data_IF_385415016540
#
_entry.id   IF_385415016540
#
_cell.length_a   1.000
_cell.length_b   1.000
_cell.length_c   1.000
_cell.angle_alpha   90.00
_cell.angle_beta   90.00
_cell.angle_gamma   90.00
#
_symmetry.space_group_name_H-M   'P 1'
#
loop_
_entity.id
_entity.type
_entity.pdbx_description
1 polymer ?
#
# COMPACT_ATOMS: atom_id res chain seq x y z
N UNK A 1 -33.98 -5.29 35.06
CA UNK A 1 -33.94 -6.57 35.86
C UNK A 1 -34.37 -7.19 35.33
N UNK A 2 -33.43 -8.12 35.37
CA UNK A 2 -33.66 -9.76 35.07
C UNK A 2 -34.93 -10.41 35.19
N UNK A 3 -35.82 -10.02 36.32
CA UNK A 3 -36.94 -10.78 36.86
C UNK A 3 -38.12 -10.21 36.08
N UNK A 4 -38.21 -8.67 35.75
CA UNK A 4 -38.87 -7.80 35.34
C UNK A 4 -39.19 -8.24 33.67
N UNK A 5 -37.84 -8.72 32.73
CA UNK A 5 -37.80 -9.06 31.10
C UNK A 5 -38.24 -10.23 31.20
N UNK A 6 -38.40 -11.46 31.99
CA UNK A 6 -38.48 -12.93 32.39
C UNK A 6 -40.13 -12.80 32.56
N UNK A 7 -40.69 -11.71 33.49
CA UNK A 7 -42.35 -11.42 33.52
C UNK A 7 -43.35 -11.24 32.46
N UNK A 8 -42.26 -10.36 31.49
CA UNK A 8 -43.13 -9.45 30.44
C UNK A 8 -42.76 -10.55 29.27
N UNK A 9 -42.28 -12.30 29.21
CA UNK A 9 -42.41 -12.81 27.91
C UNK A 9 -42.10 -12.33 27.15
N UNK A 10 -41.61 -11.31 26.77
CA UNK A 10 -41.13 -10.60 25.49
C UNK A 10 -40.10 -11.68 24.95
N UNK A 11 -39.15 -11.14 23.61
CA UNK A 11 -38.22 -11.64 22.94
C UNK A 11 -36.97 -11.75 23.87
N UNK A 12 -36.70 -11.10 24.94
CA UNK A 12 -35.69 -11.62 26.12
C UNK A 12 -35.72 -12.66 26.50
N UNK A 13 -37.16 -13.02 26.87
CA UNK A 13 -37.72 -14.39 27.50
C UNK A 13 -37.70 -15.78 26.38
N UNK A 14 -37.87 -15.46 25.16
CA UNK A 14 -37.78 -16.45 24.36
C UNK A 14 -36.21 -16.81 24.34
N UNK A 15 -35.49 -15.89 23.96
CA UNK A 15 -33.98 -16.20 23.67
C UNK A 15 -33.62 -17.03 25.28
N UNK A 16 -33.72 -16.59 26.31
CA UNK A 16 -33.20 -17.04 27.54
C UNK A 16 -33.98 -18.51 27.47
N UNK A 17 -35.47 -18.90 27.08
CA UNK A 17 -35.62 -19.90 26.78
C UNK A 17 -35.21 -21.21 26.07
N UNK A 18 -34.87 -20.29 24.98
CA UNK A 18 -34.05 -21.08 23.69
C UNK A 18 -32.88 -21.78 24.15
N UNK A 19 -32.21 -20.69 25.22
CA UNK A 19 -31.06 -21.28 25.77
C UNK A 19 -30.75 -21.94 26.89
N UNK A 20 -31.94 -22.02 27.65
CA UNK A 20 -32.32 -22.90 28.67
C UNK A 20 -32.54 -24.37 28.09
N UNK A 21 -33.14 -24.36 26.76
CA UNK A 21 -33.64 -25.74 26.15
C UNK A 21 -32.40 -25.97 25.65
N UNK A 22 -31.49 -25.20 25.25
CA UNK A 22 -30.03 -25.90 24.76
C UNK A 22 -29.37 -26.29 25.91
N UNK A 23 -29.40 -25.81 26.56
CA UNK A 23 -28.59 -26.75 27.60
C UNK A 23 -29.15 -27.77 28.28
N UNK A 24 -30.14 -28.09 28.83
CA UNK A 24 -30.87 -29.37 28.84
C UNK A 24 -30.63 -30.49 27.60
N UNK A 25 -30.24 -30.40 26.81
CA UNK A 25 -30.55 -31.13 25.61
C UNK A 25 -28.68 -31.42 25.87
N UNK A 26 -27.87 -30.57 25.69
CA UNK A 26 -26.24 -30.53 26.06
C UNK A 26 -26.07 -31.74 27.19
N UNK A 27 -26.96 -31.49 28.30
CA UNK A 27 -26.61 -32.27 29.72
C UNK A 27 -27.65 -33.76 29.29
N UNK A 28 -28.63 -33.95 28.78
CA UNK A 28 -29.00 -35.25 27.90
C UNK A 28 -28.36 -36.25 27.32
N UNK A 29 -27.69 -35.73 26.65
CA UNK A 29 -26.65 -36.12 25.38
C UNK A 29 -25.14 -36.78 26.45
N UNK A 30 -25.35 -36.61 27.80
CA UNK A 30 -24.24 -37.42 28.45
C UNK A 30 -24.72 -38.73 29.37
N UNK A 31 -25.85 -38.42 29.42
CA UNK A 31 -26.47 -40.04 29.92
C UNK A 31 -27.43 -39.92 29.46
N UNK A 32 -27.40 -41.46 29.25
CA UNK A 32 -28.35 -42.75 28.39
C UNK A 32 -28.85 -42.46 27.06
N UNK A 33 -28.88 -43.68 26.25
CA UNK A 33 -29.91 -43.95 24.94
C UNK A 33 -31.04 -44.07 24.94
N UNK A 34 -31.78 -43.18 23.95
CA UNK A 34 -33.19 -43.49 24.49
C UNK A 34 -34.16 -42.46 23.88
N UNK A 35 -34.59 -42.11 22.13
CA UNK A 35 -35.79 -41.62 21.79
C UNK A 35 -36.38 -39.93 22.59
N UNK A 36 -35.58 -39.60 21.39
CA UNK A 36 -35.77 -37.95 21.52
C UNK A 36 -36.35 -37.31 20.48
N UNK A 37 -37.07 -38.25 19.53
CA UNK A 37 -37.76 -37.17 18.25
C UNK A 37 -38.77 -35.94 18.44
N UNK A 38 -39.04 -35.81 19.55
CA UNK A 38 -40.16 -35.03 20.11
C UNK A 38 -39.67 -33.45 20.16
N UNK A 39 -38.65 -33.63 21.52
CA UNK A 39 -37.85 -32.68 21.87
C UNK A 39 -36.93 -31.42 20.74
N UNK A 40 -36.10 -32.19 19.90
CA UNK A 40 -35.83 -31.50 18.92
C UNK A 40 -36.56 -30.42 17.88
N UNK A 41 -37.86 -31.56 17.42
CA UNK A 41 -39.18 -30.74 16.80
C UNK A 41 -39.15 -29.56 17.65
N UNK A 42 -39.90 -29.59 19.20
CA UNK A 42 -40.06 -28.03 20.01
C UNK A 42 -39.16 -27.13 19.95
N UNK A 43 -37.59 -27.56 19.50
CA UNK A 43 -36.51 -26.91 19.95
C UNK A 43 -36.37 -25.83 18.46
N UNK A 44 -36.51 -26.80 17.55
CA UNK A 44 -36.69 -25.70 16.16
C UNK A 44 -37.90 -25.16 15.76
N UNK A 45 -39.00 -25.62 16.38
CA UNK A 45 -40.18 -24.46 16.51
C UNK A 45 -40.10 -23.46 17.66
N UNK A 46 -39.22 -23.59 18.80
CA UNK A 46 -39.09 -22.23 19.51
C UNK A 46 -37.98 -21.07 18.89
N UNK A 47 -37.04 -22.25 17.98
CA UNK A 47 -36.34 -21.29 17.42
C UNK A 47 -37.00 -20.33 16.26
N UNK A 48 -37.86 -20.62 15.74
CA UNK A 48 -38.49 -19.93 14.30
C UNK A 48 -39.38 -19.39 14.69
N UNK A 49 -39.91 -19.40 15.94
CA UNK A 49 -40.56 -18.44 16.48
C UNK A 49 -39.99 -16.99 16.80
N UNK A 50 -38.45 -17.16 17.93
CA UNK A 50 -37.92 -16.40 18.69
C UNK A 50 -37.29 -15.71 16.96
N UNK A 51 -36.97 -16.62 15.60
CA UNK A 51 -36.85 -15.90 14.31
C UNK A 51 -37.87 -15.02 13.60
N UNK A 52 -39.14 -15.39 13.91
CA UNK A 52 -40.17 -14.53 12.87
C UNK A 52 -40.29 -13.25 14.24
N UNK A 53 -40.13 -13.14 15.13
CA UNK A 53 -40.46 -12.05 16.42
C UNK A 53 -39.59 -11.05 15.66
N UNK A 54 -38.27 -11.19 15.22
CA UNK A 54 -37.02 -10.65 15.08
C UNK A 54 -37.25 -9.94 13.30
N UNK A 55 -38.04 -10.62 13.18
CA UNK A 55 -38.18 -9.73 11.50
C UNK A 55 -39.82 -8.93 11.62
N UNK A 56 -40.30 -9.11 12.51
CA UNK A 56 -41.85 -8.08 12.34
C UNK A 56 -41.52 -6.35 12.97
N UNK A 57 -39.86 -6.03 13.10
CA UNK A 57 -39.53 -5.05 13.49
C UNK A 57 -38.94 -4.29 12.15
N UNK A 58 -39.24 -5.12 10.85
CA UNK A 58 -38.17 -4.53 9.80
C UNK A 58 -39.24 -3.58 8.70
N UNK A 59 -40.90 -3.99 9.00
CA UNK A 59 -41.45 -3.44 7.84
C UNK A 59 -42.07 -1.81 8.24
N UNK A 60 -41.10 -1.23 8.37
CA UNK A 60 -41.94 0.36 8.43
C UNK A 60 -40.81 0.97 7.64
N UNK A 61 -40.10 -0.11 6.53
CA UNK A 61 -39.30 0.86 5.16
C UNK A 61 -39.79 1.13 4.71
N UNK A 62 -40.34 2.58 4.78
CA UNK A 62 -40.90 3.14 3.17
C UNK A 62 -40.45 2.85 2.15
N UNK A 63 -40.92 2.39 0.88
CA UNK A 63 -40.44 1.96 -0.29
C UNK A 63 -40.46 3.18 -1.29
N UNK A 64 -40.03 4.31 -0.60
CA UNK A 64 -39.82 5.67 -1.12
C UNK A 64 -38.21 5.70 -1.04
N UNK A 65 -37.65 5.64 0.33
CA UNK A 65 -36.20 5.43 0.40
C UNK A 65 -35.50 4.98 -0.81
N UNK A 66 -35.55 3.09 -1.09
CA UNK A 66 -35.29 2.36 -1.88
C UNK A 66 -34.54 3.43 -3.48
N UNK A 67 -35.45 4.06 -3.59
CA UNK A 67 -35.03 4.93 -5.09
C UNK A 67 -34.46 5.92 -5.20
N UNK A 68 -34.27 6.36 -3.83
CA UNK A 68 -33.41 7.53 -3.46
C UNK A 68 -31.75 6.73 -3.71
N UNK A 69 -31.74 5.55 -3.11
CA UNK A 69 -30.37 5.52 -3.18
C UNK A 69 -30.03 4.69 -3.71
N UNK A 70 -30.48 4.54 -5.27
CA UNK A 70 -30.20 3.78 -6.89
C UNK A 70 -29.63 5.52 -7.62
N UNK A 71 -30.37 5.82 -6.92
CA UNK A 71 -29.71 7.66 -7.30
C UNK A 71 -28.50 7.96 -6.75
N UNK A 72 -28.21 7.56 -5.96
CA UNK A 72 -27.28 8.52 -5.49
C UNK A 72 -25.66 7.70 -5.41
N UNK A 73 -25.93 6.61 -5.37
CA UNK A 73 -24.68 5.70 -5.90
C UNK A 73 -24.75 5.87 -6.83
N UNK A 74 -25.70 6.14 -7.78
CA UNK A 74 -25.21 6.25 -9.52
C UNK A 74 -24.83 8.05 -9.87
N UNK A 75 -24.76 8.42 -9.04
CA UNK A 75 -24.29 9.87 -9.21
C UNK A 75 -23.01 10.20 -8.25
N UNK A 76 -22.48 9.42 -7.45
CA UNK A 76 -21.16 9.11 -6.61
C UNK A 76 -20.66 8.50 -7.70
N UNK A 77 -21.00 7.38 -7.94
CA UNK A 77 -20.07 6.64 -9.15
C UNK A 77 -19.87 7.39 -10.55
N UNK A 78 -20.60 8.42 -10.75
CA UNK A 78 -20.19 9.36 -11.70
C UNK A 78 -19.75 10.50 -11.05
N UNK A 79 -19.49 11.28 -10.03
CA UNK A 79 -18.60 12.13 -9.35
C UNK A 79 -17.12 11.21 -9.47
N UNK A 80 -17.07 10.20 -8.90
CA UNK A 80 -15.72 9.62 -8.69
C UNK A 80 -15.05 9.63 -10.10
N UNK A 81 -15.71 9.23 -11.18
CA UNK A 81 -15.27 9.05 -12.75
C UNK A 81 -14.84 10.47 -13.58
N UNK A 82 -15.84 11.21 -13.11
CA UNK A 82 -15.29 12.79 -13.38
C UNK A 82 -14.56 13.67 -12.68
N UNK A 83 -13.08 12.70 -12.20
CA UNK A 83 -12.02 13.38 -12.02
C UNK A 83 -11.25 14.11 -13.09
N UNK A 84 -11.16 15.45 -13.36
CA UNK A 84 -10.71 16.26 -14.21
C UNK A 84 -9.23 16.73 -13.64
N UNK A 85 -8.73 15.65 -12.42
CA UNK A 85 -7.24 16.62 -12.64
C UNK A 85 -6.08 15.83 -13.05
N UNK A 86 -5.34 16.25 -13.25
CA UNK A 86 -4.02 15.86 -13.26
C UNK A 86 -3.94 14.14 -12.91
N UNK A 87 -3.33 12.79 -12.87
CA UNK A 87 -3.56 11.52 -13.00
C UNK A 87 -3.44 11.35 -11.53
N UNK A 88 -3.86 10.10 -10.42
CA UNK A 88 -3.87 10.22 -9.01
C UNK A 88 -2.62 9.95 -8.69
N UNK A 89 -1.25 10.09 -9.72
CA UNK A 89 0.30 10.09 -8.55
C UNK A 89 0.14 11.68 -8.73
N UNK A 90 -0.25 12.28 -10.11
CA UNK A 90 0.34 14.01 -10.10
C UNK A 90 -0.43 14.37 -8.84
N UNK A 91 -1.69 14.21 -8.93
CA UNK A 91 -2.81 14.92 -8.00
C UNK A 91 -2.66 14.62 -6.55
N UNK A 92 -1.87 13.33 -5.86
CA UNK A 92 -0.82 13.44 -5.12
C UNK A 92 0.20 13.91 -4.79
N UNK A 93 1.30 14.12 -5.56
CA UNK A 93 2.50 15.24 -5.85
C UNK A 93 1.76 16.71 -5.78
N UNK A 94 0.63 17.01 -5.90
CA UNK A 94 0.22 18.44 -6.21
C UNK A 94 -0.20 18.70 -4.89
N UNK A 95 -0.64 17.87 -3.77
CA UNK A 95 -1.21 17.83 -2.34
C UNK A 95 0.45 18.20 -1.61
N UNK A 96 1.60 17.44 -1.95
CA UNK A 96 2.73 18.44 -1.30
C UNK A 96 3.82 19.78 -1.66
N UNK A 97 2.74 20.45 -2.47
CA UNK A 97 2.97 22.12 -2.74
C UNK A 97 4.39 22.71 -1.71
N UNK A 98 4.17 22.26 -0.05
CA UNK A 98 4.84 23.01 0.59
C UNK A 98 6.64 22.37 0.85
N UNK A 99 6.17 21.07 0.70
CA UNK A 99 7.90 20.13 0.54
C UNK A 99 8.39 20.11 -0.44
N UNK A 100 8.35 20.78 -2.06
CA UNK A 100 8.33 20.83 -2.86
C UNK A 100 9.64 21.01 -3.24
N UNK A 101 10.59 21.51 -2.67
CA UNK A 101 11.80 22.44 -2.62
C UNK A 101 13.24 21.02 -1.88
N UNK A 102 12.35 20.32 -1.03
CA UNK A 102 12.87 19.46 -0.15
C UNK A 102 12.65 17.45 -1.38
N UNK A 103 12.14 17.95 -2.32
CA UNK A 103 11.57 16.36 -3.00
C UNK A 103 12.61 17.33 -4.44
N UNK A 104 12.81 18.51 -4.54
CA UNK A 104 13.88 18.76 -5.52
C UNK A 104 15.50 17.96 -5.56
N UNK A 105 15.47 18.53 -4.02
CA UNK A 105 16.95 18.34 -3.67
C UNK A 105 17.06 16.69 -3.44
N UNK A 106 16.09 15.89 -3.00
CA UNK A 106 16.25 14.41 -3.15
C UNK A 106 16.21 14.06 -4.52
N UNK A 107 15.65 14.47 -5.36
CA UNK A 107 15.68 14.37 -6.93
C UNK A 107 17.21 14.59 -7.49
N UNK A 108 17.34 15.52 -6.81
CA UNK A 108 19.27 15.79 -7.84
C UNK A 108 19.77 14.78 -6.93
N UNK A 109 20.00 14.43 -5.71
CA UNK A 109 21.11 13.47 -5.34
C UNK A 109 20.49 12.08 -5.75
N UNK A 110 18.96 12.10 -5.83
CA UNK A 110 19.07 10.78 -6.62
C UNK A 110 19.52 10.66 -8.29
N UNK A 111 19.64 11.45 -8.92
CA UNK A 111 20.61 11.83 -10.15
C UNK A 111 21.82 11.47 -9.98
N UNK A 112 22.42 12.24 -9.28
CA UNK A 112 23.74 12.08 -8.90
C UNK A 112 23.91 10.81 -8.67
N UNK A 113 23.72 10.04 -7.79
CA UNK A 113 23.74 8.79 -7.58
C UNK A 113 23.06 7.66 -8.32
N UNK A 114 22.41 7.71 -9.17
CA UNK A 114 21.94 7.14 -10.24
C UNK A 114 23.17 6.88 -11.43
N UNK A 115 24.31 8.45 -11.34
CA UNK A 115 25.11 8.35 -12.19
C UNK A 115 26.50 7.25 -11.57
N UNK A 116 26.92 7.02 -10.45
CA UNK A 116 27.56 6.47 -9.88
C UNK A 116 28.01 5.31 -10.57
N UNK A 117 26.81 4.61 -10.35
CA UNK A 117 27.16 3.05 -10.96
C UNK A 117 27.81 3.28 -12.65
N UNK A 118 27.35 3.79 -13.53
CA UNK A 118 27.89 3.76 -14.32
C UNK A 118 29.44 4.26 -14.52
N UNK A 119 29.59 5.35 -13.99
CA UNK A 119 30.86 5.74 -13.65
C UNK A 119 31.76 5.30 -13.21
N UNK A 120 31.60 3.85 -11.88
CA UNK A 120 32.29 2.73 -11.44
C UNK A 120 33.25 1.97 -12.83
N UNK A 121 32.19 1.59 -13.19
CA UNK A 121 32.25 0.66 -14.27
C UNK A 121 33.62 1.31 -15.47
N UNK A 122 33.22 2.94 -15.36
CA UNK A 122 34.32 3.67 -15.99
C UNK A 122 36.02 3.58 -15.25
N UNK A 123 35.90 3.70 -13.99
CA UNK A 123 36.94 3.54 -13.52
C UNK A 123 37.69 2.64 -13.03
N UNK A 124 36.88 1.63 -12.82
CA UNK A 124 37.78 -0.29 -13.07
C UNK A 124 37.98 -0.23 -14.61
N UNK A 125 37.46 0.20 -15.61
CA UNK A 125 38.55 -0.17 -16.50
C UNK A 125 39.61 0.53 -16.78
N UNK A 126 39.74 2.14 -16.55
CA UNK A 126 40.82 2.98 -16.49
C UNK A 126 42.09 1.87 -15.13
N UNK A 127 41.51 1.68 -14.44
CA UNK A 127 42.55 0.44 -13.24
C UNK A 127 43.03 -0.56 -14.22
N UNK A 128 42.29 -1.00 -14.48
CA UNK A 128 42.33 -2.33 -15.28
C UNK A 128 43.87 -2.02 -16.68
N UNK A 129 43.24 -0.38 -17.38
CA UNK A 129 44.40 -0.08 -18.24
C UNK A 129 45.80 0.83 -17.54
N UNK A 130 45.99 0.34 -16.31
CA UNK A 130 47.04 0.69 -15.64
C UNK A 130 47.51 -0.09 -15.44
N UNK A 131 47.13 -1.62 -15.33
CA UNK A 131 47.98 -2.70 -15.02
C UNK A 131 48.85 -3.16 -16.55
N UNK A 132 48.52 -2.32 -17.63
CA UNK A 132 49.16 -2.68 -18.88
C UNK A 132 50.08 -1.51 -19.30
N UNK A 133 50.39 -0.84 -18.04
CA UNK A 133 51.84 0.17 -18.79
C UNK A 133 52.99 -0.73 -17.69
N UNK A 134 54.09 -0.86 -18.87
CA UNK A 134 55.26 -1.29 -18.29
C UNK A 134 56.23 -0.69 -17.49
N UNK A 135 55.79 0.64 -17.10
CA UNK A 135 56.99 1.06 -16.62
C UNK A 135 56.60 0.80 -14.95
N UNK A 136 57.25 0.40 -14.20
CA UNK A 136 56.56 -0.06 -12.37
C UNK A 136 56.55 1.03 -11.73
N UNK A 137 57.10 2.30 -11.77
CA UNK A 137 57.01 3.68 -10.87
C UNK A 137 56.15 4.24 -11.09
N UNK A 138 55.47 4.31 -12.62
CA UNK A 138 54.60 5.47 -13.22
C UNK A 138 53.19 4.02 -12.78
N UNK A 139 53.25 3.16 -13.01
CA UNK A 139 52.42 2.41 -12.47
C UNK A 139 51.58 2.19 -11.06
N UNK A 140 52.63 2.42 -9.82
CA UNK A 140 52.51 2.66 -8.50
C UNK A 140 51.79 4.06 -8.38
N UNK A 141 52.39 5.06 -8.69
CA UNK A 141 52.19 6.20 -8.65
C UNK A 141 50.56 6.78 -8.96
N UNK A 142 49.99 5.34 -10.65
CA UNK A 142 48.72 5.64 -11.39
C UNK A 142 47.73 5.31 -10.10
N UNK A 143 48.33 4.17 -9.67
CA UNK A 143 46.90 2.96 -8.86
C UNK A 143 47.00 3.72 -7.80
N UNK A 144 47.99 4.17 -7.04
CA UNK A 144 47.42 5.35 -5.88
C UNK A 144 46.81 6.05 -6.10
N UNK A 145 46.51 7.10 -7.31
CA UNK A 145 45.79 7.77 -7.66
C UNK A 145 44.29 7.99 -7.54
N UNK A 146 44.13 6.24 -8.47
CA UNK A 146 43.11 5.61 -8.97
C UNK A 146 42.18 5.18 -7.49
N UNK A 147 42.90 4.52 -6.69
CA UNK A 147 42.87 4.12 -5.51
C UNK A 147 41.96 5.28 -4.57
N UNK A 148 42.50 6.68 -4.70
CA UNK A 148 42.20 7.91 -3.90
C UNK A 148 40.75 8.05 -4.38
N UNK A 149 40.41 8.24 -6.02
CA UNK A 149 39.60 8.70 -6.72
C UNK A 149 38.27 7.79 -5.71
N UNK A 150 38.94 6.43 -6.22
CA UNK A 150 37.75 5.58 -5.89
C UNK A 150 36.98 5.68 -4.56
N UNK A 151 38.07 6.10 -3.32
CA UNK A 151 37.46 6.39 -1.96
C UNK A 151 36.65 7.54 -2.07
N UNK A 152 37.24 8.92 -3.00
CA UNK A 152 35.92 9.81 -2.70
C UNK A 152 35.00 9.58 -3.70
N UNK A 153 34.96 8.49 -4.33
CA UNK A 153 33.33 8.25 -5.19
C UNK A 153 32.77 6.97 -3.74
N UNK A 154 32.97 6.69 -3.19
CA UNK A 154 32.33 5.76 -2.21
C UNK A 154 32.01 6.47 -0.66
N UNK A 155 32.60 7.56 -0.73
CA UNK A 155 32.40 8.52 0.35
C UNK A 155 31.25 9.59 -0.26
N UNK A 156 31.32 10.12 -1.72
CA UNK A 156 29.78 10.33 -2.53
C UNK A 156 28.95 9.77 -2.59
N UNK A 157 29.22 8.66 -2.80
CA UNK A 157 27.90 7.54 -2.79
C UNK A 157 26.97 7.41 -1.52
N UNK A 158 28.00 7.40 -0.35
CA UNK A 158 27.48 7.21 1.18
C UNK A 158 27.02 8.45 1.15
N UNK A 159 27.19 9.47 1.10
CA UNK A 159 26.84 10.87 1.62
C UNK A 159 25.31 11.26 0.70
N UNK A 160 25.44 11.16 -0.96
CA UNK A 160 24.19 10.61 -1.37
C UNK A 160 22.91 10.10 -1.67
N UNK A 161 23.36 8.74 -1.20
CA UNK A 161 22.51 7.97 -0.30
C UNK A 161 21.66 8.09 0.25
N UNK A 162 22.63 8.59 1.75
CA UNK A 162 22.04 9.08 2.79
C UNK A 162 21.10 10.63 2.92
N UNK A 163 21.62 11.24 2.38
CA UNK A 163 21.15 12.63 1.87
C UNK A 163 19.59 12.13 1.24
N UNK A 164 19.83 11.36 0.03
CA UNK A 164 18.31 11.42 -0.50
C UNK A 164 17.24 10.33 0.13
N UNK A 165 17.75 9.69 1.11
CA UNK A 165 16.91 8.67 1.92
C UNK A 165 16.29 9.77 2.93
N UNK A 166 17.09 10.26 3.68
CA UNK A 166 16.50 11.49 4.71
C UNK A 166 15.89 12.30 4.08
N UNK A 167 15.83 13.18 3.11
CA UNK A 167 14.80 14.09 2.58
C UNK A 167 13.87 13.43 2.05
N UNK A 168 13.94 12.21 1.48
CA UNK A 168 12.64 11.55 0.95
C UNK A 168 12.06 11.08 2.13
N UNK A 169 12.68 10.48 3.38
CA UNK A 169 12.12 10.08 4.71
C UNK A 169 11.05 11.57 5.63
N UNK A 170 11.79 12.17 5.70
CA UNK A 170 10.96 13.50 5.84
C UNK A 170 10.07 14.03 5.39
N UNK A 171 10.06 13.75 4.19
CA UNK A 171 9.10 14.54 2.93
C UNK A 171 7.89 13.88 2.86
N UNK A 172 7.97 12.46 3.28
CA UNK A 172 7.26 11.24 3.53
C UNK A 172 6.27 11.22 4.45
N UNK A 173 6.97 11.35 5.66
CA UNK A 173 6.54 12.02 6.98
C UNK A 173 5.30 12.77 7.04
N UNK A 174 5.79 13.87 6.66
CA UNK A 174 4.65 15.34 6.92
C UNK A 174 3.75 14.90 5.49
N UNK A 175 4.16 14.09 4.47
CA UNK A 175 2.95 13.67 3.77
C UNK A 175 1.67 12.75 4.26
N UNK A 176 2.43 11.75 5.14
CA UNK A 176 1.64 10.77 5.29
C UNK A 176 0.97 11.78 6.92
N UNK A 177 1.46 12.29 7.66
CA UNK A 177 0.77 13.15 8.80
C UNK A 177 -0.84 14.24 7.79
N UNK A 178 -0.51 15.00 7.14
CA UNK A 178 -1.51 15.43 6.40
C UNK A 178 -2.35 14.50 5.79
N UNK A 179 -1.82 13.92 5.03
CA UNK A 179 -3.02 12.96 4.80
C UNK A 179 -3.91 12.50 5.59
N UNK A 180 -3.55 12.20 6.58
CA UNK A 180 -4.51 11.12 8.20
C UNK A 180 -5.21 12.10 8.50
N UNK A 181 -4.74 13.35 8.66
CA UNK A 181 -5.36 14.72 9.43
C UNK A 181 -6.57 14.72 7.84
N UNK A 182 -6.41 15.33 7.44
CA UNK A 182 -7.50 14.81 5.58
C UNK A 182 -8.53 14.10 5.40
N UNK A 183 -7.91 13.08 5.92
CA UNK A 183 -8.79 11.56 5.72
C UNK A 183 -9.42 11.78 7.13
N UNK A 184 -9.07 11.90 8.40
CA UNK A 184 -9.62 12.46 9.40
C UNK A 184 -10.83 13.20 9.50
N UNK A 185 -10.36 14.00 9.34
CA UNK A 185 -11.59 15.57 8.80
C UNK A 185 -12.76 15.02 7.95
N UNK A 186 -12.12 14.49 6.90
CA UNK A 186 -13.32 13.92 6.22
C UNK A 186 -14.65 12.83 6.61
N UNK A 187 -13.61 11.98 7.01
CA UNK A 187 -14.41 10.75 8.18
C UNK A 187 -15.93 11.53 8.83
N UNK A 188 -15.01 12.59 9.69
CA UNK A 188 -15.84 13.31 10.87
C UNK A 188 -17.06 13.82 10.03
N UNK A 189 -17.39 14.61 8.80
CA UNK A 189 -18.14 14.96 7.92
C UNK A 189 -18.98 14.33 7.45
N UNK A 190 -19.33 12.91 7.65
CA UNK A 190 -19.80 11.72 6.46
C UNK A 190 -21.03 11.58 7.36
N UNK A 191 -22.28 11.00 6.28
CA UNK A 191 -23.21 10.36 7.43
C UNK A 191 -23.67 9.76 8.14
N UNK A 192 -24.52 9.51 8.74
CA UNK A 192 -24.56 8.61 9.78
C UNK A 192 -24.58 7.36 8.90
N UNK A 193 -25.20 7.24 8.02
CA UNK A 193 -25.76 5.86 6.76
C UNK A 193 -24.32 5.69 6.73
N UNK A 194 -23.36 6.25 6.28
CA UNK A 194 -22.18 5.42 5.93
C UNK A 194 -21.58 4.14 6.98
N UNK A 195 -21.74 5.00 8.60
CA UNK A 195 -20.92 4.39 9.43
C UNK A 195 -21.57 3.05 9.82
N UNK A 196 -23.39 3.08 9.33
CA UNK A 196 -24.04 1.70 9.25
C UNK A 196 -23.72 0.64 8.36
N UNK A 197 -23.04 1.19 7.48
CA UNK A 197 -22.43 -0.05 6.79
C UNK A 197 -21.81 -1.06 7.35
N UNK A 198 -21.47 -2.50 7.18
CA UNK A 198 -20.59 -3.66 7.46
C UNK A 198 -19.26 -3.06 7.79
N UNK A 199 -18.78 -2.17 6.41
CA UNK A 199 -17.80 -2.55 5.47
C UNK A 199 -16.90 -1.16 6.38
N UNK A 200 -17.88 0.24 6.91
CA UNK A 200 -17.10 0.70 7.02
C UNK A 200 -17.25 0.88 8.82
N UNK A 201 -17.21 -0.09 9.98
CA UNK A 201 -16.94 0.21 10.81
C UNK A 201 -15.92 0.43 11.44
N UNK A 202 -15.77 1.14 12.56
CA UNK A 202 -15.11 1.70 13.19
C UNK A 202 -13.50 0.98 13.08
N UNK A 203 -13.53 -0.33 13.81
CA UNK A 203 -11.88 -0.71 13.29
C UNK A 203 -11.33 -1.08 11.67
N UNK A 204 -12.57 -0.76 11.14
CA UNK A 204 -11.58 -1.60 9.41
C UNK A 204 -11.45 0.05 9.21
N UNK A 205 -12.27 1.61 9.28
CA UNK A 205 -12.16 2.80 8.80
C UNK A 205 -10.25 3.07 9.86
N UNK A 206 -10.35 2.70 11.18
CA UNK A 206 -8.87 2.85 12.11
C UNK A 206 -7.72 2.33 10.97
N UNK A 207 -8.41 0.96 10.64
CA UNK A 207 -7.06 0.14 9.84
C UNK A 207 -7.10 0.56 8.36
N UNK A 208 -7.72 1.26 7.84
CA UNK A 208 -7.91 2.01 6.53
C UNK A 208 -7.06 3.32 6.93
N UNK A 209 -7.15 4.19 7.97
CA UNK A 209 -6.56 5.62 7.90
C UNK A 209 -4.99 5.16 8.67
N UNK A 210 -4.91 3.85 9.05
CA UNK A 210 -3.43 3.43 9.84
C UNK A 210 -2.71 3.05 8.08
N UNK A 211 -2.99 2.46 7.36
CA UNK A 211 -2.31 1.60 6.21
C UNK A 211 -2.42 2.31 5.28
N UNK A 212 -3.13 2.72 4.59
CA UNK A 212 -3.40 3.37 3.11
C UNK A 212 -2.67 4.47 3.05
N UNK A 213 -3.04 5.04 4.20
CA UNK A 213 -1.98 7.03 4.15
C UNK A 213 -0.71 6.46 3.99
N UNK A 214 -0.31 5.30 4.97
CA UNK A 214 1.34 4.97 4.31
C UNK A 214 1.74 4.20 3.17
N UNK A 215 0.82 3.41 2.61
CA UNK A 215 1.07 2.93 1.75
C UNK A 215 0.94 3.68 0.31
N UNK A 216 0.22 4.95 0.19
CA UNK A 216 0.17 5.92 -0.68
C UNK A 216 1.56 6.57 -0.82
N UNK A 217 2.08 6.95 0.54
CA UNK A 217 3.45 7.91 0.72
C UNK A 217 4.50 6.89 0.25
N UNK A 218 4.52 5.77 0.90
CA UNK A 218 5.70 4.90 0.38
C UNK A 218 6.12 4.29 -1.27
N UNK A 219 5.04 4.63 -1.54
CA UNK A 219 4.33 4.39 -3.25
C UNK A 219 4.58 5.25 -3.77
N UNK A 220 4.27 6.48 -3.91
CA UNK A 220 5.13 7.87 -4.14
C UNK A 220 6.07 8.42 -3.89
N UNK A 221 6.52 8.77 -2.58
CA UNK A 221 8.00 8.90 -2.29
C UNK A 221 9.16 8.13 -2.54
N UNK A 222 9.47 6.69 -2.27
CA UNK A 222 10.90 6.08 -2.45
C UNK A 222 10.28 5.47 -3.59
N UNK A 223 9.21 5.30 -4.14
CA UNK A 223 9.09 4.69 -5.50
C UNK A 223 9.95 5.63 -6.65
N UNK A 224 9.34 6.90 -7.03
CA UNK A 224 9.64 7.90 -7.71
C UNK A 224 11.00 7.54 -7.97
N UNK A 225 11.65 8.18 -6.16
CA UNK A 225 12.93 8.42 -6.13
C UNK A 225 14.31 6.99 -7.00
N UNK A 226 13.31 5.90 -6.61
CA UNK A 226 14.06 5.09 -7.43
C UNK A 226 13.76 4.65 -8.97
N UNK A 227 13.09 5.10 -9.05
CA UNK A 227 12.52 5.42 -10.63
C UNK A 227 13.38 6.70 -11.44
N UNK A 228 13.41 7.42 -10.34
CA UNK A 228 14.48 8.20 -11.24
C UNK A 228 15.84 8.17 -11.17
N UNK A 229 16.12 7.47 -10.03
CA UNK A 229 17.45 7.17 -10.17
C UNK A 229 18.07 5.94 -11.25
N UNK A 230 17.37 4.88 -11.36
CA UNK A 230 17.19 3.80 -12.04
C UNK A 230 17.04 4.39 -13.91
N UNK A 231 16.41 5.41 -14.01
CA UNK A 231 16.17 6.57 -15.61
C UNK A 231 17.42 7.18 -15.80
N UNK A 232 18.27 7.96 -14.28
CA UNK A 232 19.46 8.20 -14.29
C UNK A 232 20.52 7.45 -14.92
N UNK A 233 20.91 6.25 -14.20
CA UNK A 233 21.82 5.09 -14.23
C UNK A 233 21.82 4.68 -15.77
N UNK A 234 20.41 4.31 -16.51
CA UNK A 234 20.21 3.92 -17.31
C UNK A 234 20.77 5.05 -18.71
N UNK A 235 20.63 6.21 -18.58
CA UNK A 235 20.69 7.19 -19.08
C UNK A 235 21.76 7.18 -19.47
N UNK A 236 23.11 7.65 -18.13
CA UNK A 236 24.43 7.82 -17.75
C UNK A 236 25.37 6.67 -18.46
N UNK A 237 24.73 5.75 -18.27
CA UNK A 237 25.31 4.20 -18.68
C UNK A 237 25.10 4.54 -20.26
N UNK A 238 24.10 4.64 -20.74
CA UNK A 238 24.11 4.48 -22.60
C UNK A 238 24.79 5.75 -23.11
N UNK A 239 24.80 7.06 -22.35
CA UNK A 239 25.78 8.19 -22.63
C UNK A 239 27.58 7.53 -22.75
N UNK A 240 27.58 7.15 -22.13
CA UNK A 240 28.98 6.38 -21.01
C UNK A 240 29.76 5.76 -22.72
N UNK A 241 28.38 4.58 -23.07
CA UNK A 241 28.50 3.53 -23.93
C UNK A 241 28.82 4.15 -25.06
N UNK A 242 27.87 5.11 -25.54
CA UNK A 242 28.36 5.62 -27.08
C UNK A 242 29.37 6.54 -26.74
N UNK A 243 29.68 7.11 -25.87
CA UNK A 243 31.40 7.80 -26.38
C UNK A 243 32.48 6.89 -26.67
N UNK A 244 32.33 5.92 -25.82
CA UNK A 244 33.37 4.35 -25.59
C UNK A 244 33.85 4.01 -27.19
N UNK A 245 32.67 3.52 -26.90
CA UNK A 245 32.11 2.84 -28.77
C UNK A 245 30.89 2.23 -28.70
N UNK A 246 30.69 3.30 -30.02
CA UNK A 246 29.27 3.34 -30.74
C UNK A 246 29.14 1.86 -31.54
N UNK A 247 29.75 1.26 -32.06
CA UNK A 247 29.68 -0.06 -32.71
C UNK A 247 29.35 -1.16 -31.45
N UNK A 248 30.29 -1.27 -30.83
CA UNK A 248 29.66 -2.08 -29.52
C UNK A 248 28.85 -2.14 -29.01
N UNK A 249 28.02 -0.85 -28.58
CA UNK A 249 26.86 -0.80 -27.63
C UNK A 249 25.57 -0.79 -28.47
N UNK A 250 25.70 -0.77 -29.95
CA UNK A 250 24.56 -0.78 -30.87
C UNK A 250 24.07 -2.39 -30.88
N UNK A 251 25.62 -2.97 -30.86
CA UNK A 251 25.27 -4.93 -30.76
C UNK A 251 24.65 -5.21 -29.17
N UNK A 252 25.65 -4.21 -28.55
CA UNK A 252 24.91 -4.75 -27.18
C UNK A 252 23.25 -4.44 -27.03
N UNK A 253 22.89 -3.14 -27.39
CA UNK A 253 21.51 -2.65 -27.30
C UNK A 253 20.57 -3.62 -28.15
N UNK A 254 21.31 -4.08 -29.46
CA UNK A 254 20.53 -5.08 -29.97
C UNK A 254 19.81 -6.60 -29.25
N UNK A 255 20.64 -6.51 -28.18
CA UNK A 255 20.75 -8.01 -27.38
C UNK A 255 19.50 -7.54 -25.88
N UNK A 256 19.38 -6.41 -25.90
CA UNK A 256 18.66 -5.93 -24.40
C UNK A 256 16.96 -6.45 -25.32
N UNK A 257 16.17 -6.54 -25.72
CA UNK A 257 14.63 -6.84 -26.19
C UNK A 257 15.22 -8.96 -26.22
N UNK A 258 15.96 -9.16 -26.13
CA UNK A 258 15.94 -10.29 -26.35
C UNK A 258 16.10 -11.09 -24.77
N UNK A 259 16.90 -10.36 -23.85
CA UNK A 259 17.21 -10.17 -22.89
C UNK A 259 15.27 -10.44 -22.09
N UNK A 260 14.91 -9.26 -22.21
CA UNK A 260 13.48 -9.14 -21.54
C UNK A 260 12.59 -9.92 -22.32
N UNK A 261 12.64 -10.51 -23.07
CA UNK A 261 11.90 -11.62 -23.82
C UNK A 261 12.11 -12.60 -23.10
N UNK A 262 13.63 -13.21 -23.05
CA UNK A 262 13.61 -14.48 -21.96
C UNK A 262 12.99 -14.13 -20.16
N UNK A 263 13.36 -13.33 -20.34
CA UNK A 263 12.63 -13.24 -18.96
C UNK A 263 11.12 -13.28 -18.53
N UNK A 264 10.69 -12.50 -19.98
CA UNK A 264 9.24 -12.67 -19.41
C UNK A 264 8.66 -14.30 -20.02
N UNK A 265 9.84 -15.16 -20.72
CA UNK A 265 9.01 -16.80 -20.89
C UNK A 265 9.61 -17.55 -19.52
N UNK A 266 10.64 -16.77 -18.49
CA UNK A 266 10.71 -17.62 -17.86
C UNK A 266 9.66 -17.33 -16.25
N UNK A 267 9.31 -16.54 -16.46
CA UNK A 267 7.99 -15.64 -15.33
C UNK A 267 6.91 -16.42 -15.98
#
# INVERSE_FOLDING_TARGET
NHETLMNAKGAYYGLVEAQNIHLKSKDKNMEENGNDEDDEAATALAYDRARSLSYHRQDTIDTKTVKNETNDKTNEAKAVAEYKGPGPFFAMLAMNKPELDLIILACIACICNGGIQPAFGVILSKIIAVFQTCDPKLQEKRVLTYILIFIGFGVLMLLTMFLQSFLFAISGESLTQRLRAKIFRTLLQQDIAYFDQPENNTGALCTRLATEASEVQGATGVRIGTMLQNISNLGVGIILAFIYGWSLTLIMLAFVPFMILAGFLQT
#
